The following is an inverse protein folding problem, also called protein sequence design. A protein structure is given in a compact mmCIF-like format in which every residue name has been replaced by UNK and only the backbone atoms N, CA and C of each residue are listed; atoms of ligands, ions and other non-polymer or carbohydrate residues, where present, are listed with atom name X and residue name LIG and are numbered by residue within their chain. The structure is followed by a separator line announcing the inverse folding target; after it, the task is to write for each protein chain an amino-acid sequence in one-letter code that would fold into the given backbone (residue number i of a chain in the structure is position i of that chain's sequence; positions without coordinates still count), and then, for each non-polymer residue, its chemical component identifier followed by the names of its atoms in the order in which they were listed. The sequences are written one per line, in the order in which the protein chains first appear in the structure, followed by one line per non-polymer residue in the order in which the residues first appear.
data_IF_625683997716
#
_entry.id   IF_625683997716
#
_cell.length_a   1.000
_cell.length_b   1.000
_cell.length_c   1.000
_cell.angle_alpha   90.00
_cell.angle_beta   90.00
_cell.angle_gamma   90.00
#
_symmetry.space_group_name_H-M   'P 1'
#
loop_
_entity.id
_entity.type
_entity.pdbx_description
1 polymer ?
#
# COMPACT_ATOMS: atom_id res chain seq x y z
N UNK A 1 -7.22 -14.11 -5.70
CA UNK A 1 -6.48 -13.88 -4.61
C UNK A 1 -5.94 -14.77 -4.32
N UNK A 2 -4.15 -15.51 -4.51
CA UNK A 2 -3.64 -16.37 -4.14
C UNK A 2 -2.58 -16.43 -3.26
N UNK A 3 -1.89 -15.09 -3.03
CA UNK A 3 -0.44 -14.93 -2.57
C UNK A 3 -1.25 -14.12 -0.90
N UNK A 4 -2.59 -13.87 -0.95
CA UNK A 4 -2.97 -13.01 0.54
C UNK A 4 -2.88 -14.48 1.49
N UNK A 5 -2.86 -13.79 2.55
CA UNK A 5 -3.10 -14.92 3.93
C UNK A 5 -4.69 -15.36 3.90
N UNK A 6 -4.80 -16.24 4.85
CA UNK A 6 -6.31 -15.91 5.36
C UNK A 6 -7.01 -15.05 6.24
N UNK A 7 -8.15 -14.49 6.01
CA UNK A 7 -8.34 -13.45 6.78
C UNK A 7 -7.28 -12.28 6.46
N UNK A 8 -7.30 -11.49 5.15
CA UNK A 8 -5.81 -10.06 5.25
C UNK A 8 -6.36 -9.15 5.84
N UNK A 9 -5.54 -8.35 6.18
CA UNK A 9 -5.68 -6.92 6.05
C UNK A 9 -5.50 -5.97 5.09
N UNK A 10 -6.32 -4.86 5.08
CA UNK A 10 -5.78 -4.05 3.84
C UNK A 10 -4.13 -3.75 3.19
N UNK A 11 -3.41 -3.94 4.20
CA UNK A 11 -1.91 -3.93 4.02
C UNK A 11 -1.55 -5.59 3.67
N UNK A 12 -1.89 -6.61 4.02
CA UNK A 12 -1.64 -7.95 3.82
C UNK A 12 -1.93 -7.99 2.43
N UNK A 13 -3.27 -7.33 1.48
CA UNK A 13 -3.55 -7.05 0.10
C UNK A 13 -2.79 -6.95 -0.21
N UNK A 14 -2.77 -4.83 -0.18
CA UNK A 14 -1.91 -4.48 -1.19
C UNK A 14 -0.17 -5.03 -1.04
N UNK A 15 0.63 -5.71 -0.21
CA UNK A 15 1.51 -6.45 -0.30
C UNK A 15 1.44 -7.76 -1.43
N UNK A 16 0.40 -8.41 -1.43
CA UNK A 16 0.53 -9.21 -1.90
C UNK A 16 0.01 -9.20 -3.34
N UNK A 17 -0.61 -7.68 -3.65
CA UNK A 17 -0.30 -7.49 -5.34
C UNK A 17 0.74 -6.65 -5.49
N UNK A 18 1.44 -6.18 -4.65
CA UNK A 18 3.06 -6.18 -4.96
C UNK A 18 3.53 -6.88 -5.09
N UNK A 19 3.78 -7.85 -4.48
CA UNK A 19 4.01 -9.56 -4.62
C UNK A 19 4.10 -9.88 -6.07
N UNK A 20 2.49 -10.09 -6.62
CA UNK A 20 2.10 -10.36 -7.41
C UNK A 20 2.75 -9.91 -8.78
N UNK A 21 3.13 -8.67 -8.86
CA UNK A 21 3.31 -7.86 -9.28
C UNK A 21 5.24 -8.61 -10.24
N UNK A 22 5.77 -8.50 -9.01
CA UNK A 22 7.39 -8.43 -8.86
C UNK A 22 7.26 -10.34 -9.33
N UNK A 23 6.42 -10.97 -9.10
CA UNK A 23 5.86 -12.60 -9.67
C UNK A 23 5.79 -12.37 -11.38
N UNK A 24 5.01 -11.82 -12.42
CA UNK A 24 4.12 -11.85 -13.23
C UNK A 24 5.16 -10.72 -14.24
N UNK A 25 5.55 -9.48 -13.78
CA UNK A 25 5.89 -8.82 -14.68
C UNK A 25 7.57 -8.54 -13.93
N UNK A 26 8.40 -9.04 -13.16
CA UNK A 26 9.47 -8.50 -12.85
C UNK A 26 8.95 -7.82 -11.62
N UNK A 27 8.00 -6.62 -11.51
CA UNK A 27 8.01 -5.62 -10.84
C UNK A 27 8.16 -4.15 -11.42
N UNK A 28 7.79 -4.41 -12.43
CA UNK A 28 7.86 -2.86 -13.62
C UNK A 28 6.74 -2.29 -12.85
N UNK A 29 5.86 -2.37 -12.20
CA UNK A 29 4.59 -1.66 -12.60
C UNK A 29 4.38 -1.05 -10.35
N UNK A 30 6.16 -1.62 -9.95
CA UNK A 30 5.98 -1.20 -8.91
C UNK A 30 5.68 0.40 -7.58
N UNK A 31 6.22 1.32 -8.61
CA UNK A 31 5.47 2.36 -8.86
C UNK A 31 4.52 3.07 -8.33
N UNK A 32 3.74 2.66 -9.62
CA UNK A 32 2.52 2.76 -10.20
C UNK A 32 1.19 2.11 -8.72
N UNK A 33 1.56 1.32 -8.25
CA UNK A 33 1.21 0.38 -7.42
C UNK A 33 0.92 1.25 -6.52
N UNK A 34 2.48 1.48 -5.59
CA UNK A 34 2.82 2.70 -4.57
C UNK A 34 2.13 3.50 -4.46
N UNK A 35 1.80 4.53 -5.68
CA UNK A 35 1.13 5.46 -6.03
C UNK A 35 -0.13 5.70 -6.04
N UNK A 36 -1.09 4.17 -6.68
CA UNK A 36 -2.06 4.15 -6.23
C UNK A 36 -2.69 4.04 -5.16
N UNK A 37 -1.99 3.11 -4.08
CA UNK A 37 -2.15 2.65 -2.80
C UNK A 37 -2.04 4.16 -1.79
N UNK A 38 -1.15 4.84 -2.08
CA UNK A 38 -0.42 5.84 -1.37
C UNK A 38 -1.94 6.99 -1.46
N UNK A 39 -2.39 7.39 -2.67
CA UNK A 39 -3.33 8.30 -2.73
C UNK A 39 -4.62 7.68 -2.04
N UNK A 40 -4.88 6.81 -1.50
CA UNK A 40 -6.02 6.33 -0.50
C UNK A 40 -5.86 6.01 0.84
N UNK A 41 -4.42 6.49 1.02
CA UNK A 41 -4.55 6.02 2.91
C UNK A 41 -3.38 5.09 2.68
N UNK A 42 -3.34 3.71 2.09
CA UNK A 42 -2.61 3.15 2.30
C UNK A 42 -0.96 2.86 1.99
N UNK A 43 -0.70 3.78 1.84
CA UNK A 43 1.21 4.32 2.02
C UNK A 43 2.14 3.53 2.69
N UNK A 44 3.13 3.28 3.00
CA UNK A 44 4.39 2.47 3.03
C UNK A 44 4.18 2.94 5.12
N UNK A 45 3.64 4.43 5.20
CA UNK A 45 3.47 4.81 6.71
C UNK A 45 1.74 4.85 7.59
N UNK A 46 1.28 3.90 6.46
CA UNK A 46 0.08 3.57 7.06
C UNK A 46 0.06 2.50 8.16
N UNK A 47 -0.55 2.73 9.47
CA UNK A 47 -0.23 1.68 10.33
C UNK A 47 -1.14 0.97 10.62
N UNK A 48 -1.64 -0.27 11.55
CA UNK A 48 -3.24 -0.74 12.20
C UNK A 48 -2.87 -1.21 13.06
N UNK A 49 -2.88 -0.69 14.85
CA UNK A 49 -3.08 -1.54 15.97
C UNK A 49 -3.74 -2.28 16.57
N UNK A 50 -3.72 -2.73 17.41
CA UNK A 50 -4.62 -3.67 18.29
C UNK A 50 -5.71 -4.29 16.97
N UNK A 51 -5.14 -5.17 16.01
CA UNK A 51 -6.00 -5.66 15.30
C UNK A 51 -6.50 -6.81 16.09
N UNK A 52 -7.54 -7.02 15.81
CA UNK A 52 -8.63 -8.48 15.94
C UNK A 52 -8.89 -9.40 14.96
N UNK A 53 -8.89 -10.28 15.28
CA UNK A 53 -9.51 -11.47 14.05
C UNK A 53 -10.46 -11.07 12.83
N UNK A 54 -11.62 -10.18 13.96
CA UNK A 54 -12.82 -9.69 12.85
C UNK A 54 -12.79 -8.52 12.21
N UNK A 55 -11.69 -8.26 11.86
CA UNK A 55 -11.06 -7.11 10.95
C UNK A 55 -11.24 -5.50 11.89
N UNK A 56 -11.18 -5.38 13.10
CA UNK A 56 -11.13 -4.16 13.93
C UNK A 56 -9.90 -3.96 13.89
N UNK A 57 -9.51 -2.80 15.34
CA UNK A 57 -8.69 -2.61 15.39
C UNK A 57 -8.28 -0.95 15.14
N UNK A 58 -6.84 -0.25 15.12
CA UNK A 58 -7.02 1.35 15.24
C UNK A 58 -6.34 1.83 13.82
N UNK A 59 -6.84 1.75 12.81
CA UNK A 59 -5.80 2.37 11.89
C UNK A 59 -5.54 3.67 11.23
N UNK A 60 -4.54 3.91 10.78
CA UNK A 60 -3.92 5.17 10.03
C UNK A 60 -3.62 5.48 8.81
N UNK A 61 -3.68 6.27 8.25
CA UNK A 61 -3.63 6.60 6.86
C UNK A 61 -2.41 6.95 6.54
N UNK A 62 -1.72 6.36 5.88
CA UNK A 62 -0.48 6.49 5.50
C UNK A 62 -0.34 7.16 3.71
N UNK A 63 0.43 8.02 3.33
CA UNK A 63 0.57 8.46 1.93
C UNK A 63 1.89 8.28 1.36
N UNK A 64 2.88 7.92 2.56
CA UNK A 64 4.44 7.89 2.29
C UNK A 64 4.06 6.91 0.92
N UNK A 65 5.26 6.87 -0.36
CA UNK A 65 6.08 6.08 -0.99
C UNK A 65 6.90 5.56 -0.55
N UNK A 66 7.71 4.65 -1.13
CA UNK A 66 8.89 3.66 -1.18
C UNK A 66 10.10 4.91 -2.00
N UNK A 67 11.11 5.28 -1.51
CA UNK A 67 12.35 6.13 -1.40
C UNK A 67 12.58 5.93 -3.22
N UNK A 68 12.52 4.70 -3.41
CA UNK A 68 13.04 4.40 -4.89
C UNK A 68 12.12 4.16 -6.21
N UNK A 69 11.03 5.25 -5.67
CA UNK A 69 9.76 5.38 -6.68
C UNK A 69 10.01 7.04 -6.82
N UNK A 70 11.07 7.69 -6.43
CA UNK A 70 11.27 9.15 -6.68
C UNK A 70 10.41 9.79 -6.61
N UNK A 71 10.23 11.67 -6.33
CA UNK A 71 9.23 12.76 -6.00
C UNK A 71 8.34 13.20 -7.17
N UNK A 72 8.27 12.15 -8.37
CA UNK A 72 7.77 12.74 -10.04
C UNK A 72 6.63 11.68 -9.97
N UNK A 73 5.52 11.28 -9.37
CA UNK A 73 4.21 10.81 -10.02
C UNK A 73 3.10 11.98 -9.52
N UNK A 74 2.59 11.94 -10.60
CA UNK A 74 1.13 12.84 -10.46
C UNK A 74 0.23 12.40 -9.64
N UNK A 75 0.20 13.39 -8.68
CA UNK A 75 -1.00 12.38 -7.05
C UNK A 75 -0.46 12.76 -5.62
N UNK A 76 0.77 12.64 -5.76
CA UNK A 76 1.51 12.75 -4.29
C UNK A 76 1.76 13.95 -3.79
N UNK A 77 1.45 15.09 -4.47
CA UNK A 77 1.80 16.62 -4.46
C UNK A 77 0.90 17.51 -3.47
N UNK A 78 -0.28 16.95 -4.17
CA UNK A 78 -1.71 17.33 -3.56
C UNK A 78 -1.76 17.18 -2.24
N UNK A 79 -1.64 15.86 -1.83
CA UNK A 79 -1.83 15.50 -0.19
C UNK A 79 -1.15 15.59 0.20
N UNK A 80 -0.07 16.59 0.64
CA UNK A 80 0.59 17.16 1.65
C UNK A 80 0.29 18.82 1.87
N UNK A 81 -0.42 19.08 1.32
CA UNK A 81 -1.25 20.27 1.46
C UNK A 81 -2.12 21.03 2.52
N UNK A 82 -2.58 19.96 3.64
CA UNK A 82 -3.13 19.93 5.15
C UNK A 82 -2.15 19.31 6.15
#
# INVERSE_FOLDING_TARGET
MKHQPCRPSFFDARDAIIEADKILTGGKNFCVLWAGFSSRGLGMDATLRNADPWGGGQRTNGFKIPAECGKNQPGVDEASGL
#
